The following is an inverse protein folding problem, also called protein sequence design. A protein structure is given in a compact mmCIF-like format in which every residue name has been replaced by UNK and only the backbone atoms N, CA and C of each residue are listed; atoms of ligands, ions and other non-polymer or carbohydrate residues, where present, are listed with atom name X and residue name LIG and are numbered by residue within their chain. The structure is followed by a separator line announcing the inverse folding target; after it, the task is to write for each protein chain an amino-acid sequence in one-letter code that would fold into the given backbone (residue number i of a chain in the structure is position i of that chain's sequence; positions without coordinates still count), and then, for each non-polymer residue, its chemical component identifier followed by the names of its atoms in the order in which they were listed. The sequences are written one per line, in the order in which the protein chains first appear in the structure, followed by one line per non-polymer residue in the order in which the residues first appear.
data_IF_049428233069
#
_entry.id   IF_049428233069
#
_cell.length_a   1.000
_cell.length_b   1.000
_cell.length_c   1.000
_cell.angle_alpha   90.00
_cell.angle_beta   90.00
_cell.angle_gamma   90.00
#
_symmetry.space_group_name_H-M   'P 1'
#
loop_
_entity.id
_entity.type
_entity.pdbx_description
1 polymer ?
#
# COMPACT_ATOMS: atom_id res chain seq x y z
N UNK A 1 14.45 7.30 -10.65
CA UNK A 1 15.50 8.24 -10.07
C UNK A 1 16.78 7.58 -10.55
N UNK A 2 18.11 8.25 -9.55
CA UNK A 2 19.15 7.72 -9.66
C UNK A 2 19.57 7.33 -8.22
N UNK A 3 20.14 6.01 -8.29
CA UNK A 3 20.60 5.23 -7.34
C UNK A 3 22.18 5.86 -6.12
N UNK A 4 23.04 5.26 -5.63
CA UNK A 4 24.34 5.12 -5.22
C UNK A 4 24.60 6.43 -3.95
N UNK A 5 23.54 6.68 -3.44
CA UNK A 5 23.58 7.86 -2.53
C UNK A 5 22.68 6.82 -1.03
N UNK A 6 22.89 7.94 -0.01
CA UNK A 6 22.55 8.14 0.98
C UNK A 6 21.18 8.81 1.19
N UNK A 7 20.55 9.53 0.15
CA UNK A 7 19.64 11.03 0.17
C UNK A 7 18.17 9.61 0.23
N UNK A 8 17.62 10.65 1.79
CA UNK A 8 16.62 9.64 2.28
C UNK A 8 15.50 10.22 0.90
N UNK A 9 14.66 9.27 0.27
CA UNK A 9 13.52 9.30 -0.35
C UNK A 9 12.15 9.28 0.07
N UNK A 10 11.01 10.10 -0.05
CA UNK A 10 9.93 9.75 0.40
C UNK A 10 8.16 9.78 -0.57
N UNK A 11 7.63 8.70 -0.56
CA UNK A 11 6.29 8.73 -1.03
C UNK A 11 5.39 9.57 0.33
N UNK A 12 5.12 10.65 0.13
CA UNK A 12 4.30 11.39 1.16
C UNK A 12 3.12 11.36 0.27
N UNK A 13 1.80 11.37 1.48
CA UNK A 13 0.41 11.08 1.23
C UNK A 13 -0.01 12.43 2.13
N UNK A 14 -1.09 13.18 1.40
CA UNK A 14 -1.87 13.99 2.01
C UNK A 14 -2.61 13.88 3.38
N UNK A 15 -2.62 12.63 3.46
CA UNK A 15 -3.92 11.89 4.77
C UNK A 15 -3.08 10.47 4.78
N UNK A 16 -3.55 9.79 5.75
CA UNK A 16 -2.49 8.77 5.95
C UNK A 16 -3.55 7.11 5.15
N UNK A 17 -2.57 6.62 4.25
CA UNK A 17 -3.07 5.45 3.34
C UNK A 17 -3.52 4.65 3.98
N UNK A 18 -4.10 3.45 4.25
CA UNK A 18 -4.05 2.39 4.58
C UNK A 18 -3.96 0.97 3.37
N UNK A 19 -3.00 0.31 4.14
CA UNK A 19 -2.52 -0.84 3.31
C UNK A 19 -1.78 -0.45 2.16
N UNK A 20 -1.05 0.80 1.82
CA UNK A 20 -0.67 0.75 0.29
C UNK A 20 0.60 0.11 -0.09
N UNK A 21 0.31 0.35 -1.46
CA UNK A 21 1.30 -1.00 -2.50
C UNK A 21 2.18 0.11 -3.13
N UNK A 22 3.32 -0.63 -3.56
CA UNK A 22 4.73 0.13 -4.31
C UNK A 22 4.78 -1.00 -4.97
N UNK A 23 4.50 -0.52 -6.24
CA UNK A 23 5.39 -1.37 -7.41
C UNK A 23 6.67 -0.70 -7.70
N UNK A 24 7.75 -1.89 -7.89
CA UNK A 24 9.22 -1.38 -7.83
C UNK A 24 9.81 -1.68 -9.40
N UNK A 25 10.23 -1.36 -10.31
CA UNK A 25 10.83 -1.92 -11.28
C UNK A 25 12.37 -1.34 -11.62
N UNK A 26 12.89 -2.19 -12.56
CA UNK A 26 14.46 -1.95 -12.70
C UNK A 26 15.28 -2.14 -11.74
N UNK A 27 15.28 -2.47 -10.47
CA UNK A 27 15.76 -3.06 -9.31
C UNK A 27 16.93 -3.54 -9.51
N UNK A 28 18.23 -2.90 -9.85
CA UNK A 28 19.54 -3.47 -9.98
C UNK A 28 19.62 -4.09 -11.81
N UNK A 29 20.45 -4.70 -12.15
CA UNK A 29 21.35 -4.85 -13.18
C UNK A 29 21.96 -6.77 -13.37
N UNK A 30 21.98 -6.44 -14.54
CA UNK A 30 22.16 -8.20 -14.83
C UNK A 30 23.24 -8.61 -14.05
N UNK A 31 23.88 -9.34 -12.63
CA UNK A 31 24.60 -9.18 -12.44
C UNK A 31 24.83 -8.60 -11.36
N UNK A 32 24.91 -7.54 -10.63
CA UNK A 32 24.59 -6.09 -9.88
C UNK A 32 23.18 -5.97 -9.27
N UNK A 33 23.16 -6.13 -8.16
CA UNK A 33 22.28 -5.64 -6.98
C UNK A 33 21.80 -4.34 -6.61
N UNK A 34 21.00 -3.99 -7.09
CA UNK A 34 20.47 -2.79 -5.71
C UNK A 34 19.44 -3.18 -4.89
N UNK A 35 19.63 -2.05 -3.86
CA UNK A 35 18.86 -2.43 -2.65
C UNK A 35 17.53 -0.71 -2.69
N UNK A 36 16.49 -1.43 -2.03
CA UNK A 36 15.59 -0.34 -1.71
C UNK A 36 15.47 -0.68 -0.40
N UNK A 37 16.80 0.01 0.64
CA UNK A 37 16.40 0.22 2.34
C UNK A 37 15.65 0.83 2.84
N UNK A 38 14.69 0.41 2.65
CA UNK A 38 13.12 1.47 3.63
C UNK A 38 13.38 1.45 5.39
N UNK A 39 12.81 2.69 5.79
CA UNK A 39 13.23 3.07 6.70
C UNK A 39 12.52 2.77 7.93
N UNK A 40 10.76 2.49 7.03
CA UNK A 40 9.47 2.38 8.32
C UNK A 40 8.90 1.29 7.34
N UNK A 41 8.00 0.93 8.55
CA UNK A 41 6.94 0.18 7.95
C UNK A 41 7.49 -1.51 7.72
N UNK A 42 6.17 -2.25 7.81
CA UNK A 42 6.09 -3.49 7.56
C UNK A 42 5.68 -3.71 6.05
N UNK A 43 6.78 -4.79 5.54
CA UNK A 43 6.86 -4.97 4.16
C UNK A 43 6.55 -6.12 3.53
N UNK A 44 5.77 -6.65 2.78
CA UNK A 44 6.15 -7.97 1.91
C UNK A 44 5.69 -7.58 0.76
N UNK A 45 6.90 -8.56 -0.02
CA UNK A 45 6.89 -8.66 -1.57
C UNK A 45 5.27 -9.83 -1.77
N UNK A 46 4.65 -8.82 -2.87
CA UNK A 46 3.36 -10.08 -2.87
C UNK A 46 3.64 -10.70 -4.38
N UNK A 47 4.32 -9.81 -5.30
CA UNK A 47 4.54 -10.46 -6.66
C UNK A 47 5.62 -10.14 -7.03
N UNK A 48 6.40 -10.73 -7.96
CA UNK A 48 7.92 -10.12 -8.80
C UNK A 48 7.40 -10.96 -10.61
N UNK A 49 8.44 -10.18 -11.27
CA UNK A 49 9.00 -10.83 -12.19
C UNK A 49 9.18 -9.89 -13.53
N UNK A 50 9.28 -10.44 -14.57
CA UNK A 50 10.17 -9.83 -15.63
C UNK A 50 9.12 -8.08 -15.59
N UNK A 51 10.20 -7.27 -16.42
CA UNK A 51 9.46 -6.19 -16.72
C UNK A 51 10.23 -5.78 -17.87
N UNK A 52 10.22 -4.27 -18.16
CA UNK A 52 10.55 -4.18 -19.94
C UNK A 52 11.76 -4.58 -19.70
N UNK A 53 13.00 -4.44 -19.03
CA UNK A 53 14.51 -4.43 -18.86
C UNK A 53 15.04 -5.56 -18.58
N UNK A 54 14.54 -6.30 -17.95
CA UNK A 54 15.21 -7.88 -17.74
C UNK A 54 13.89 -8.38 -16.77
N UNK A 55 14.48 -9.98 -16.37
CA UNK A 55 13.67 -11.15 -15.73
C UNK A 55 13.90 -11.42 -14.60
N UNK A 56 14.60 -10.48 -13.66
CA UNK A 56 15.04 -10.34 -12.51
C UNK A 56 14.08 -10.86 -11.20
N UNK A 57 14.27 -11.32 -9.80
CA UNK A 57 14.09 -11.89 -9.16
C UNK A 57 14.23 -10.52 -7.70
N UNK A 58 13.15 -10.24 -7.23
CA UNK A 58 13.39 -9.40 -5.81
C UNK A 58 13.75 -10.37 -4.75
N UNK A 59 13.96 -10.11 -3.43
CA UNK A 59 14.02 -10.85 -2.54
C UNK A 59 13.99 -9.53 -1.19
N UNK A 60 13.67 -10.24 0.04
CA UNK A 60 13.87 -9.52 1.17
C UNK A 60 14.62 -9.39 2.31
N UNK A 61 14.88 -8.62 3.31
CA UNK A 61 15.74 -9.09 3.99
C UNK A 61 15.68 -8.06 5.52
N UNK A 62 13.93 -8.25 5.89
CA UNK A 62 13.90 -6.74 6.87
C UNK A 62 12.73 -6.04 5.88
N UNK A 63 13.73 -4.35 6.12
CA UNK A 63 13.20 -3.42 5.45
C UNK A 63 13.76 -3.75 4.12
N UNK A 64 14.58 -4.17 3.94
CA UNK A 64 15.57 -4.14 2.34
C UNK A 64 14.68 -4.85 1.20
N UNK A 65 14.41 -4.48 0.03
CA UNK A 65 14.30 -5.17 -1.13
C UNK A 65 14.95 -4.97 -1.92
N UNK A 66 15.71 -6.53 -2.24
CA UNK A 66 17.18 -6.10 -3.00
C UNK A 66 16.49 -7.15 -4.34
N UNK A 67 17.04 -6.65 -5.55
CA UNK A 67 16.57 -7.33 -6.86
C UNK A 67 18.42 -7.13 -7.56
N UNK A 68 18.07 -7.85 -8.62
CA UNK A 68 19.11 -8.34 -9.93
C UNK A 68 18.55 -8.01 -11.15
N UNK A 69 18.24 -6.60 -11.29
CA UNK A 69 17.08 -6.47 -12.70
C UNK A 69 15.93 -6.73 -12.15
N UNK A 70 15.33 -6.69 -10.99
CA UNK A 70 13.67 -7.23 -10.54
C UNK A 70 12.77 -6.00 -10.51
N UNK A 71 11.65 -6.65 -10.88
CA UNK A 71 10.72 -5.78 -10.54
C UNK A 71 9.38 -6.98 -9.85
N UNK A 72 8.33 -5.71 -8.98
CA UNK A 72 7.31 -6.76 -7.97
C UNK A 72 6.97 -5.79 -7.58
N UNK A 73 5.34 -5.77 -6.72
CA UNK A 73 4.68 -5.18 -6.54
C UNK A 73 4.86 -5.77 -4.41
N UNK A 74 5.40 -4.68 -4.07
CA UNK A 74 5.18 -4.55 -2.49
C UNK A 74 3.86 -4.18 -1.86
N UNK A 75 3.57 -4.75 -1.12
CA UNK A 75 2.63 -4.34 0.34
C UNK A 75 2.99 -4.28 1.33
N UNK A 76 2.70 -2.74 2.10
CA UNK A 76 3.28 -2.31 3.10
C UNK A 76 2.06 -2.36 4.02
N UNK A 77 1.73 -3.55 5.25
CA UNK A 77 0.74 -3.10 6.19
C UNK A 77 0.75 -2.29 7.38
N UNK A 78 -0.48 -1.48 7.35
CA UNK A 78 -0.80 -0.45 8.39
C UNK A 78 -1.09 0.97 7.72
N UNK A 79 -0.60 2.07 8.34
CA UNK A 79 -1.38 2.86 8.04
C UNK A 79 -0.11 4.02 8.05
N UNK A 80 0.24 4.73 7.05
CA UNK A 80 1.05 5.46 6.41
C UNK A 80 0.69 7.35 6.11
N UNK A 81 1.39 7.61 6.06
CA UNK A 81 1.48 9.69 5.87
C UNK A 81 2.43 9.03 4.85
N UNK A 82 3.46 8.53 5.33
CA UNK A 82 5.05 8.54 4.95
C UNK A 82 5.97 7.32 5.00
N UNK A 83 6.26 6.62 3.42
CA UNK A 83 6.92 5.78 3.51
C UNK A 83 8.26 6.33 3.07
N UNK A 84 9.33 5.72 3.19
CA UNK A 84 10.70 6.60 3.48
C UNK A 84 11.78 5.02 2.85
N UNK A 85 12.66 5.54 2.31
CA UNK A 85 14.11 4.29 1.59
C UNK A 85 14.89 5.50 1.44
N UNK A 86 16.28 4.43 1.48
CA UNK A 86 17.70 4.89 0.48
C UNK A 86 18.02 4.27 -0.40
N UNK A 87 18.53 3.60 -1.49
CA UNK A 87 18.97 3.29 -2.51
C UNK A 87 20.62 3.67 -2.87
N UNK A 88 21.38 2.94 -1.98
CA UNK A 88 22.72 3.09 -1.81
C UNK A 88 23.84 2.44 -2.76
N UNK A 89 23.30 1.69 -3.38
CA UNK A 89 23.99 0.77 -4.80
C UNK A 89 23.74 1.80 -6.01
N UNK A 90 24.70 1.83 -6.76
CA UNK A 90 25.09 2.77 -7.57
C UNK A 90 23.66 2.21 -8.66
N UNK A 91 22.97 3.28 -9.30
CA UNK A 91 21.73 2.78 -9.95
C UNK A 91 21.72 3.72 -11.04
N UNK A 92 22.09 3.43 -12.36
CA UNK A 92 21.42 5.06 -13.09
C UNK A 92 19.53 5.11 -13.47
N UNK A 93 19.45 4.32 -13.40
CA UNK A 93 17.03 4.43 -13.50
C UNK A 93 17.57 3.13 -12.71
N UNK A 94 15.63 3.67 -11.28
CA UNK A 94 15.09 2.48 -11.71
C UNK A 94 13.40 3.71 -11.08
N UNK A 95 12.59 2.65 -11.66
CA UNK A 95 11.14 3.42 -10.75
C UNK A 95 10.51 2.49 -9.54
N UNK A 96 9.05 3.61 -9.03
CA UNK A 96 8.47 3.13 -8.67
C UNK A 96 7.01 3.59 -9.18
N UNK A 97 5.70 2.90 -8.83
CA UNK A 97 4.37 3.52 -8.64
C UNK A 97 3.20 2.94 -7.40
N UNK A 98 3.19 4.02 -6.70
CA UNK A 98 2.44 4.11 -5.53
C UNK A 98 0.97 4.09 -5.61
N UNK A 99 -0.16 2.27 -5.21
CA UNK A 99 -1.14 2.52 -5.27
C UNK A 99 -1.44 2.47 -3.66
N UNK A 100 -3.17 2.87 -4.12
CA UNK A 100 -3.99 2.32 -2.18
C UNK A 100 -4.89 1.76 -2.92
N UNK A 101 -5.46 0.48 -2.10
CA UNK A 101 -6.03 -0.60 -2.03
C UNK A 101 -7.54 0.13 -2.08
N UNK A 102 -8.75 -0.54 -2.76
CA UNK A 102 -9.36 0.81 -2.49
C UNK A 102 -10.28 0.11 -1.67
N UNK A 103 -9.93 -0.13 -0.35
CA UNK A 103 -11.31 0.50 0.96
C UNK A 103 -12.69 0.99 0.79
N UNK A 104 -13.63 -0.20 0.21
CA UNK A 104 -14.66 0.16 0.12
C UNK A 104 -15.17 0.31 1.83
N UNK A 105 -15.92 1.67 1.52
CA UNK A 105 -16.11 1.63 3.17
C UNK A 105 -17.19 0.74 3.59
N UNK A 106 -16.83 -0.13 4.76
CA UNK A 106 -18.14 -0.91 5.10
C UNK A 106 -18.88 -0.16 6.08
N UNK A 107 -19.96 -0.10 6.38
CA UNK A 107 -21.01 0.13 6.94
C UNK A 107 -20.86 0.19 8.88
N UNK A 108 -20.04 1.43 9.36
CA UNK A 108 -20.32 0.94 11.14
C UNK A 108 -20.78 0.22 11.54
N UNK A 109 -20.51 -1.17 12.80
CA UNK A 109 -22.18 -1.48 13.24
C UNK A 109 -23.36 -0.73 13.61
N UNK A 110 -22.38 0.48 13.94
CA UNK A 110 -23.52 1.85 14.52
C UNK A 110 -24.37 1.90 13.62
N UNK A 111 -23.89 2.40 12.33
CA UNK A 111 -24.74 2.44 11.10
C UNK A 111 -26.35 1.77 11.23
N UNK A 112 -25.58 0.05 11.01
CA UNK A 112 -26.86 -0.72 11.24
C UNK A 112 -27.37 -0.74 12.44
N UNK A 113 -27.31 -0.61 13.54
CA UNK A 113 -28.21 0.32 14.67
C UNK A 113 -28.46 1.17 14.71
N UNK A 114 -28.59 1.87 13.90
CA UNK A 114 -29.30 3.53 14.02
C UNK A 114 -30.02 3.33 12.93
N UNK A 115 -29.68 2.49 11.73
CA UNK A 115 -31.11 2.12 10.57
C UNK A 115 -31.86 0.93 11.22
N UNK A 116 -31.79 0.33 12.07
CA UNK A 116 -32.70 -0.71 13.20
C UNK A 116 -33.63 0.06 13.59
N UNK A 117 -32.87 1.12 14.73
CA UNK A 117 -33.60 1.67 15.38
C UNK A 117 -34.55 2.92 14.67
N UNK A 118 -34.07 3.58 13.97
CA UNK A 118 -34.88 4.07 12.74
C UNK A 118 -36.29 3.44 12.32
N UNK A 119 -35.90 2.31 11.41
CA UNK A 119 -37.29 1.20 11.38
C UNK A 119 -37.72 0.97 12.51
N UNK A 120 -37.64 0.52 13.84
CA UNK A 120 -38.04 0.54 14.92
C UNK A 120 -39.10 2.02 15.19
N UNK A 121 -38.52 2.78 14.97
CA UNK A 121 -39.32 3.66 15.62
C UNK A 121 -40.58 3.70 14.24
N UNK A 122 -39.99 3.58 13.45
CA UNK A 122 -41.13 4.25 12.08
C UNK A 122 -42.32 3.12 12.57
N UNK A 123 -42.23 1.52 12.22
CA UNK A 123 -43.02 1.14 13.02
C UNK A 123 -43.96 0.74 13.72
N UNK A 124 -43.30 1.36 15.13
CA UNK A 124 -44.05 1.66 16.53
C UNK A 124 -45.20 2.67 16.00
N UNK A 125 -44.78 3.80 15.04
CA UNK A 125 -45.53 4.71 14.55
C UNK A 125 -46.79 4.55 13.96
N UNK A 126 -46.87 3.64 12.98
CA UNK A 126 -47.74 3.23 12.21
C UNK A 126 -48.49 2.66 13.04
N UNK A 127 -48.09 1.65 13.87
CA UNK A 127 -49.02 0.76 14.74
C UNK A 127 -49.83 1.62 15.51
N UNK A 128 -49.46 2.46 16.21
CA UNK A 128 -50.63 3.87 17.02
C UNK A 128 -51.18 3.78 15.84
N UNK A 129 -50.79 4.42 14.76
CA UNK A 129 -51.67 5.31 13.63
C UNK A 129 -52.81 4.33 13.56
N UNK A 130 -52.90 3.09 13.59
CA UNK A 130 -53.57 1.97 12.78
C UNK A 130 -54.43 1.40 14.29
N UNK A 131 -54.45 1.86 15.31
CA UNK A 131 -55.04 1.57 16.54
C UNK A 131 -56.12 2.45 17.04
N UNK A 132 -55.75 3.76 16.54
CA UNK A 132 -56.74 5.25 16.82
C UNK A 132 -57.01 5.55 15.40
N UNK A 133 -57.55 4.59 14.57
CA UNK A 133 -58.47 4.90 13.22
C UNK A 133 -59.27 3.47 13.70
#
# INVERSE_FOLDING_TARGET
MMGGNATVNHFHFSQAVIDPYIDVFSVGQGGVPVSFVFQNGSLTILSQGAGHWGGGTLFSSGLTVTGYEGNGLLKFSGSYTDISFVTPNSEYYYGATVGAGITVPVPEPETYAMLAAGLGLLGAVARRRKAAS
#
